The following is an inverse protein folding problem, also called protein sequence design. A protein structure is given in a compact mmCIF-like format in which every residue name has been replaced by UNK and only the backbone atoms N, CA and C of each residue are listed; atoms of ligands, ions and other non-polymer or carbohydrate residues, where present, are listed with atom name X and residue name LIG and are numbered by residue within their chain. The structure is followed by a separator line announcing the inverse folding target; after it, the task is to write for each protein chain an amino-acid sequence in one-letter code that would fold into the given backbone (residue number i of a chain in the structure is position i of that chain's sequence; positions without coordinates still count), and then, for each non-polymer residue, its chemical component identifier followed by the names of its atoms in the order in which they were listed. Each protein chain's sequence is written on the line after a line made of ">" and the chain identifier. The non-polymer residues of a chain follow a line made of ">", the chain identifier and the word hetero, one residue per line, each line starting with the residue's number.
data_IF_629703048382
#
_entry.id   IF_629703048382
#
_cell.length_a   1.000
_cell.length_b   1.000
_cell.length_c   1.000
_cell.angle_alpha   90.00
_cell.angle_beta   90.00
_cell.angle_gamma   90.00
#
_symmetry.space_group_name_H-M   'P 1'
#
loop_
_entity.id
_entity.type
_entity.pdbx_description
1 polymer ?
#
# COMPACT_ATOMS: atom_id res chain seq x y z
N UNK A 1 8.44 12.56 6.40
CA UNK A 1 8.06 11.49 5.88
C UNK A 1 8.47 10.33 7.03
N UNK A 2 6.43 9.70 7.26
CA UNK A 2 6.81 9.04 8.53
C UNK A 2 6.74 7.46 8.52
N UNK A 3 7.34 6.60 8.99
CA UNK A 3 6.62 4.75 8.60
C UNK A 3 5.91 4.53 9.39
N UNK A 4 4.81 3.96 8.58
CA UNK A 4 3.61 3.33 9.17
C UNK A 4 4.22 1.82 9.09
N UNK A 5 3.35 1.03 9.76
CA UNK A 5 3.41 -0.14 10.09
C UNK A 5 2.01 -0.65 9.66
N UNK A 6 1.33 -1.79 8.65
CA UNK A 6 0.48 -1.75 9.38
C UNK A 6 0.67 -4.01 9.29
N UNK A 7 -0.46 -4.09 10.41
CA UNK A 7 -0.04 -5.46 10.39
C UNK A 7 -1.72 -6.29 10.15
N UNK A 8 -1.41 -7.29 9.17
CA UNK A 8 -2.59 -7.80 8.66
C UNK A 8 -2.80 -7.02 6.99
N UNK A 9 -2.18 -7.99 6.25
CA UNK A 9 -2.37 -7.46 4.69
C UNK A 9 -3.94 -7.93 3.91
N UNK A 10 -5.06 -8.35 4.79
CA UNK A 10 -6.39 -8.64 4.14
C UNK A 10 -7.06 -7.39 3.61
N UNK A 11 -8.02 -7.39 3.13
CA UNK A 11 -8.67 -6.20 2.67
C UNK A 11 -8.72 -4.60 3.10
N UNK A 12 -8.74 -4.77 4.26
CA UNK A 12 -8.95 -3.46 5.05
C UNK A 12 -7.59 -3.33 5.12
N UNK A 13 -6.55 -3.86 5.48
CA UNK A 13 -4.98 -3.64 5.75
C UNK A 13 -4.48 -3.28 4.32
N UNK A 14 -4.60 -3.92 3.61
CA UNK A 14 -4.20 -3.18 2.13
C UNK A 14 -4.59 -1.98 1.67
N UNK A 15 -6.18 -1.48 1.95
CA UNK A 15 -6.64 -0.36 1.91
C UNK A 15 -5.89 0.92 2.40
N UNK A 16 -5.34 0.39 4.06
CA UNK A 16 -4.81 1.45 4.78
C UNK A 16 -3.68 1.91 4.69
N UNK A 17 -2.84 0.60 3.97
CA UNK A 17 -1.12 0.72 3.58
C UNK A 17 -1.43 1.52 2.13
N UNK A 18 -2.06 1.41 1.06
CA UNK A 18 -2.89 2.13 0.24
C UNK A 18 -2.76 3.62 0.18
N UNK A 19 -3.86 3.98 1.43
CA UNK A 19 -4.11 5.06 1.49
C UNK A 19 -2.63 5.78 2.28
N UNK A 20 -2.08 5.46 3.10
CA UNK A 20 -0.76 5.64 3.65
C UNK A 20 0.18 6.05 2.84
N UNK A 21 0.28 5.20 1.52
CA UNK A 21 1.22 5.08 0.42
C UNK A 21 1.51 6.43 -0.23
N UNK A 22 0.06 6.59 -0.60
CA UNK A 22 -0.30 7.56 -1.44
C UNK A 22 -0.27 9.36 -0.86
N UNK A 23 -0.29 9.05 0.57
CA UNK A 23 0.42 10.40 1.08
C UNK A 23 1.51 10.09 1.59
N UNK A 24 2.91 9.70 0.42
CA UNK A 24 3.88 9.94 0.72
C UNK A 24 4.77 9.05 2.20
N UNK A 25 4.45 8.09 2.92
CA UNK A 25 4.66 7.37 3.64
C UNK A 25 5.15 6.16 3.70
N UNK A 26 6.14 5.88 4.11
CA UNK A 26 7.17 4.56 4.35
C UNK A 26 6.00 3.35 4.73
N UNK A 27 5.62 2.68 4.28
CA UNK A 27 4.61 1.77 4.41
C UNK A 27 5.54 -0.21 4.74
N UNK A 28 5.38 -0.27 6.31
CA UNK A 28 6.09 -1.78 6.39
C UNK A 28 4.85 -2.50 6.43
N UNK A 29 4.43 -3.84 5.35
CA UNK A 29 3.32 -4.51 5.35
C UNK A 29 3.63 -5.60 6.17
N UNK A 30 2.72 -6.28 6.91
CA UNK A 30 2.96 -7.52 7.05
C UNK A 30 1.99 -8.67 7.73
N UNK A 31 1.82 -9.63 7.40
CA UNK A 31 1.15 -10.62 7.43
C UNK A 31 1.40 -11.82 8.04
N UNK A 32 0.84 -13.27 8.14
CA UNK A 32 0.97 -14.35 8.80
C UNK A 32 2.14 -14.93 7.96
N UNK A 33 1.84 -14.90 6.25
CA UNK A 33 2.70 -15.76 5.20
C UNK A 33 2.92 -14.43 4.33
N UNK A 34 3.98 -15.10 3.85
CA UNK A 34 4.80 -13.48 2.69
C UNK A 34 3.93 -13.49 1.88
N UNK A 35 3.04 -14.62 1.08
CA UNK A 35 2.41 -14.97 -0.25
C UNK A 35 1.55 -13.82 0.27
N UNK A 36 0.48 -14.07 1.37
CA UNK A 36 -0.68 -12.64 1.47
C UNK A 36 -0.28 -11.63 1.53
N UNK A 37 1.34 -10.77 2.16
CA UNK A 37 1.76 -10.00 2.48
C UNK A 37 2.26 -9.22 0.57
N UNK A 38 2.82 -10.09 0.10
CA UNK A 38 2.75 -9.87 -1.34
C UNK A 38 1.89 -9.90 -2.61
N UNK A 39 1.06 -10.73 -1.83
CA UNK A 39 -0.37 -10.63 -2.90
C UNK A 39 -1.09 -9.09 -2.49
N UNK A 40 -0.97 -8.86 -1.54
CA UNK A 40 -1.68 -7.32 -0.93
C UNK A 40 -0.65 -6.16 -1.50
N UNK A 41 0.45 -5.87 -1.28
CA UNK A 41 1.18 -5.40 -1.82
C UNK A 41 1.33 -4.93 -3.64
N UNK A 42 0.94 -6.51 -4.26
CA UNK A 42 0.55 -5.99 -5.71
C UNK A 42 -0.68 -5.37 -6.40
N UNK A 43 -1.60 -5.63 -5.45
CA UNK A 43 -2.56 -5.09 -5.10
C UNK A 43 -2.51 -3.74 -4.98
N UNK A 44 -1.84 -3.21 -4.07
CA UNK A 44 -1.81 -1.72 -3.69
C UNK A 44 -1.01 -1.22 -4.78
N UNK A 45 0.59 -1.76 -5.50
CA UNK A 45 0.96 -1.12 -6.41
C UNK A 45 0.03 -0.81 -7.69
N UNK A 46 -0.69 -1.38 -8.13
CA UNK A 46 -1.85 -1.62 -8.99
C UNK A 46 -2.90 -0.52 -8.96
N UNK A 47 -3.27 -0.09 -7.38
CA UNK A 47 -4.12 0.79 -6.98
C UNK A 47 -3.33 2.30 -7.40
N UNK A 48 -1.96 2.19 -6.78
CA UNK A 48 -1.47 3.91 -6.73
C UNK A 48 -1.07 3.88 -8.29
N UNK A 49 -0.96 2.92 -8.98
CA UNK A 49 -1.12 3.14 -10.84
C UNK A 49 -1.73 3.80 -11.01
N UNK A 50 -2.99 3.20 -11.19
CA UNK A 50 -4.18 3.96 -11.38
C UNK A 50 -4.35 5.50 -10.74
N UNK A 51 -3.99 6.02 -9.39
CA UNK A 51 -3.78 7.27 -9.26
C UNK A 51 -3.12 8.12 -9.81
N UNK A 52 -1.81 7.69 -9.98
CA UNK A 52 -0.72 8.24 -10.83
C UNK A 52 -1.30 8.26 -12.08
N UNK A 53 -1.93 7.34 -13.07
CA UNK A 53 -2.35 7.69 -14.51
C UNK A 53 -3.79 8.38 -14.76
N UNK A 54 -4.30 9.01 -13.03
CA UNK A 54 -5.24 10.09 -13.34
C UNK A 54 -4.77 11.39 -12.46
N UNK A 55 -3.56 11.29 -12.59
CA UNK A 55 -2.84 12.61 -11.94
C UNK A 55 -3.34 12.96 -11.03
N UNK A 56 -4.26 12.12 -10.05
CA UNK A 56 -4.01 12.16 -8.40
C UNK A 56 -2.82 12.26 -7.70
N UNK A 57 -1.83 11.79 -7.85
CA UNK A 57 -0.71 11.59 -6.58
C UNK A 57 0.31 11.71 -7.58
N UNK A 58 1.71 11.97 -7.39
CA UNK A 58 2.82 12.03 -8.57
C UNK A 58 3.71 10.85 -8.13
N UNK A 59 4.51 10.23 -8.72
CA UNK A 59 5.05 9.37 -9.07
C UNK A 59 6.41 9.26 -8.44
N UNK A 60 6.26 9.71 -7.09
CA UNK A 60 7.96 9.77 -5.91
C UNK A 60 7.85 8.18 -5.31
#
# INVERSE_FOLDING_TARGET
>A
MTTVAVIGAGQMGAGIAQVAAAHGNAVLLADIDLATAEKARGGIEKGLGKLVAKEKIAAD
#
